data_IF_141402758920
#
_entry.id   IF_141402758920
#
_cell.length_a   1.000
_cell.length_b   1.000
_cell.length_c   1.000
_cell.angle_alpha   90.00
_cell.angle_beta   90.00
_cell.angle_gamma   90.00
#
_symmetry.space_group_name_H-M   'P 1'
#
loop_
_entity.id
_entity.type
_entity.pdbx_description
1 polymer ?
#
# COMPACT_ATOMS: atom_id res chain seq x y z
N UNK A 1 0.79 21.07 35.80
CA UNK A 1 0.41 21.01 34.33
C UNK A 1 2.10 21.42 33.11
N UNK A 2 3.08 21.24 32.55
CA UNK A 2 3.77 21.35 31.79
C UNK A 2 3.34 23.14 30.82
N UNK A 3 4.51 23.79 30.37
CA UNK A 3 4.59 25.50 30.00
C UNK A 3 5.56 25.41 29.25
N UNK A 4 6.93 24.96 30.07
CA UNK A 4 7.78 24.78 28.69
C UNK A 4 9.02 23.76 28.50
N UNK A 5 9.45 23.49 27.35
CA UNK A 5 10.38 22.53 27.72
C UNK A 5 11.20 22.18 28.73
N UNK A 6 11.83 23.36 28.99
CA UNK A 6 12.47 23.36 29.95
C UNK A 6 12.14 22.46 31.25
N UNK A 7 10.84 23.02 31.83
CA UNK A 7 9.97 22.11 32.79
C UNK A 7 9.61 20.68 32.21
N UNK A 8 9.55 20.07 31.04
CA UNK A 8 9.64 19.12 30.69
C UNK A 8 10.45 18.32 31.09
N UNK A 9 11.70 18.80 30.46
CA UNK A 9 12.59 17.76 30.96
C UNK A 9 13.52 17.89 32.40
N UNK A 10 13.21 18.77 32.86
CA UNK A 10 13.59 18.45 34.62
C UNK A 10 12.36 17.44 35.32
N UNK A 11 11.30 17.01 34.77
CA UNK A 11 10.42 16.51 35.24
C UNK A 11 10.71 15.03 34.23
N UNK A 12 10.90 14.80 33.57
CA UNK A 12 11.21 13.51 32.75
C UNK A 12 12.74 13.31 33.41
N UNK A 13 13.95 13.94 33.65
CA UNK A 13 15.15 13.59 34.27
C UNK A 13 14.70 13.13 35.81
N UNK A 14 13.62 13.56 36.12
CA UNK A 14 13.25 12.97 37.85
C UNK A 14 12.53 11.67 37.51
N UNK A 15 11.65 11.22 36.66
CA UNK A 15 11.64 10.41 36.01
C UNK A 15 12.04 8.71 35.75
N UNK A 16 13.56 9.53 34.84
CA UNK A 16 14.46 8.80 34.47
C UNK A 16 15.48 8.16 35.73
N UNK A 17 15.47 9.08 36.84
CA UNK A 17 15.85 8.33 38.08
C UNK A 17 15.39 7.28 38.85
N UNK A 18 14.04 7.22 38.40
CA UNK A 18 13.61 6.11 39.07
C UNK A 18 13.16 4.77 38.63
N UNK A 19 13.81 4.63 37.00
CA UNK A 19 13.79 4.00 36.46
C UNK A 19 14.56 2.88 36.54
N UNK A 20 14.79 1.36 36.36
CA UNK A 20 15.77 0.73 36.82
C UNK A 20 16.52 0.71 34.89
N UNK A 21 17.73 0.27 34.96
CA UNK A 21 19.04 0.34 34.02
C UNK A 21 18.33 -0.41 32.76
N UNK A 22 17.57 -1.71 33.26
CA UNK A 22 17.17 -2.85 32.19
C UNK A 22 15.69 -2.29 31.60
N UNK A 23 15.38 -1.36 32.07
CA UNK A 23 13.73 -0.84 31.62
C UNK A 23 14.60 0.90 30.30
N UNK A 24 13.36 0.55 29.61
CA UNK A 24 13.07 1.77 28.25
C UNK A 24 12.24 2.59 28.64
N UNK A 25 12.60 4.36 29.13
CA UNK A 25 11.73 5.06 28.93
C UNK A 25 11.00 5.64 27.27
N UNK A 26 10.27 5.27 26.85
CA UNK A 26 9.83 5.80 25.80
C UNK A 26 8.28 6.35 26.01
N UNK A 27 8.23 7.56 24.88
CA UNK A 27 7.02 8.43 24.86
C UNK A 27 6.15 8.60 23.63
N UNK A 28 4.97 8.97 23.52
CA UNK A 28 3.75 9.44 23.16
C UNK A 28 3.05 10.54 23.23
N UNK A 29 3.00 11.11 21.69
CA UNK A 29 2.20 12.85 21.93
C UNK A 29 0.92 12.34 21.62
N UNK A 30 -0.25 13.24 22.47
CA UNK A 30 -1.79 12.68 21.95
C UNK A 30 -1.99 13.92 22.33
N UNK A 31 -3.04 14.39 21.24
CA UNK A 31 -3.99 15.33 21.74
C UNK A 31 -5.34 15.12 22.59
N UNK A 32 -5.59 13.79 22.45
CA UNK A 32 -6.74 13.38 23.72
C UNK A 32 -6.50 12.44 24.36
N UNK A 33 -6.67 12.02 25.61
CA UNK A 33 -6.58 10.85 26.28
C UNK A 33 -7.88 10.03 25.75
N UNK A 34 -7.24 8.69 25.22
CA UNK A 34 -8.40 7.57 25.24
C UNK A 34 -8.45 6.38 25.94
N UNK A 35 -9.17 5.57 26.83
CA UNK A 35 -9.13 4.56 27.29
C UNK A 35 -7.75 3.71 27.21
N UNK A 36 -7.58 3.55 26.28
CA UNK A 36 -6.46 2.66 25.21
C UNK A 36 -5.98 2.86 24.44
N UNK A 37 -4.03 3.41 24.67
CA UNK A 37 -3.27 3.41 23.52
C UNK A 37 -3.60 2.02 22.51
N UNK A 38 -3.97 2.27 20.87
CA UNK A 38 -3.84 0.93 20.03
C UNK A 38 -3.37 1.73 18.93
N UNK A 39 -2.67 0.69 18.09
CA UNK A 39 -2.63 0.67 17.01
C UNK A 39 -3.14 1.25 15.49
N UNK A 40 -3.01 1.68 14.66
CA UNK A 40 -4.09 1.80 13.55
C UNK A 40 -4.87 0.65 12.97
N UNK A 41 -4.17 -0.62 13.08
CA UNK A 41 -5.02 -1.88 12.74
C UNK A 41 -5.49 -2.71 13.70
N UNK A 42 -5.35 -2.43 15.03
CA UNK A 42 -6.20 -3.15 16.22
C UNK A 42 -7.64 -2.49 16.40
N UNK A 43 -7.91 -1.39 15.24
CA UNK A 43 -9.36 -1.04 15.40
C UNK A 43 -10.16 -2.12 14.46
N UNK A 44 -11.34 -1.98 14.55
CA UNK A 44 -12.07 -3.11 14.40
C UNK A 44 -12.59 -3.29 12.44
N UNK A 45 -12.27 -4.52 11.97
CA UNK A 45 -12.56 -4.60 10.14
C UNK A 45 -11.09 -4.68 9.47
N UNK A 46 -10.32 -4.56 9.98
CA UNK A 46 -8.90 -4.13 9.08
C UNK A 46 -8.84 -5.65 8.30
N UNK A 47 -8.84 -5.89 6.66
CA UNK A 47 -8.59 -6.96 5.78
C UNK A 47 -6.97 -6.34 5.51
N UNK A 48 -6.60 -7.87 5.70
CA UNK A 48 -4.94 -8.11 5.81
C UNK A 48 -4.90 -8.91 4.72
N UNK A 49 -3.93 -9.19 3.35
CA UNK A 49 -3.95 -9.45 2.15
C UNK A 49 -2.24 -10.07 2.70
N UNK A 50 -1.70 -11.22 2.77
CA UNK A 50 -0.40 -11.65 3.08
C UNK A 50 0.53 -11.53 1.60
N UNK A 51 -0.21 -11.61 0.32
CA UNK A 51 0.62 -11.30 -0.59
C UNK A 51 0.38 -9.38 -0.34
N UNK A 52 -0.25 -8.83 -0.54
CA UNK A 52 0.00 -7.31 -0.39
C UNK A 52 1.11 -6.83 0.28
N UNK A 53 1.03 -7.33 1.79
CA UNK A 53 1.92 -7.43 2.80
C UNK A 53 3.63 -7.51 2.38
N UNK A 54 3.53 -9.00 2.08
CA UNK A 54 4.90 -9.28 0.92
C UNK A 54 5.56 -8.11 0.36
N UNK A 55 4.42 -7.71 -0.78
CA UNK A 55 4.99 -6.60 -1.66
C UNK A 55 5.25 -5.47 -1.29
N UNK A 56 4.93 -4.84 0.00
CA UNK A 56 5.45 -3.50 0.58
C UNK A 56 6.94 -3.99 1.13
N UNK A 57 6.77 -4.97 1.51
CA UNK A 57 8.21 -5.80 2.21
C UNK A 57 9.48 -5.74 1.27
N UNK A 58 8.66 -6.17 -0.41
CA UNK A 58 9.95 -6.06 -1.62
C UNK A 58 10.27 -4.55 -1.63
N UNK A 59 9.50 -3.92 -1.69
CA UNK A 59 9.59 -2.56 -1.87
C UNK A 59 10.92 -1.92 -0.80
N UNK A 60 10.38 -2.53 0.17
CA UNK A 60 11.26 -1.83 1.33
C UNK A 60 12.95 -2.36 1.32
N UNK A 61 12.72 -3.76 0.86
CA UNK A 61 13.73 -4.12 1.00
C UNK A 61 15.02 -3.80 -0.24
N UNK A 62 14.44 -3.74 -1.40
CA UNK A 62 15.24 -2.89 -2.47
C UNK A 62 15.89 -1.82 -1.96
N UNK A 63 14.55 -0.69 -1.19
CA UNK A 63 14.97 0.71 -1.13
C UNK A 63 16.61 0.54 -0.14
N UNK A 64 16.09 -0.52 0.59
CA UNK A 64 17.34 -0.55 1.58
C UNK A 64 18.55 -0.99 1.39
N UNK A 65 18.91 -2.07 0.61
CA UNK A 65 19.65 -3.08 0.04
C UNK A 65 19.46 -3.65 1.17
N UNK A 66 19.11 -4.33 2.00
CA UNK A 66 18.80 -5.26 3.15
C UNK A 66 17.92 -6.11 3.22
N UNK A 67 18.20 -7.78 3.35
CA UNK A 67 17.25 -8.14 3.17
C UNK A 67 16.40 -8.22 5.16
N UNK A 68 15.49 -7.12 5.46
CA UNK A 68 14.79 -7.58 6.76
C UNK A 68 13.65 -8.37 6.84
N UNK A 69 13.13 -8.70 8.04
CA UNK A 69 11.89 -9.36 7.93
C UNK A 69 10.74 -8.29 7.74
N UNK A 70 9.61 -9.07 7.15
CA UNK A 70 8.28 -8.29 6.68
C UNK A 70 8.01 -7.26 8.16
N UNK A 71 7.98 -7.84 9.37
CA UNK A 71 7.63 -6.70 10.96
C UNK A 71 8.80 -5.51 10.60
N UNK A 72 9.91 -5.54 10.66
CA UNK A 72 10.50 -4.66 10.40
C UNK A 72 10.67 -3.58 9.55
N UNK A 73 10.40 -4.09 8.32
CA UNK A 73 9.87 -3.43 6.92
C UNK A 73 8.34 -2.56 7.14
N UNK A 74 7.41 -3.48 7.75
CA UNK A 74 6.39 -2.32 8.23
C UNK A 74 6.78 -1.60 9.51
N UNK A 75 7.52 -1.97 10.18
CA UNK A 75 7.50 -0.85 11.14
C UNK A 75 8.32 0.74 10.64
N UNK A 76 9.18 0.36 10.41
CA UNK A 76 9.65 1.44 8.76
C UNK A 76 8.33 2.45 7.83
N UNK A 77 7.24 1.35 7.75
CA UNK A 77 6.61 1.53 6.59
C UNK A 77 5.33 2.67 7.57
N UNK A 78 5.35 2.82 9.03
CA UNK A 78 4.27 3.13 9.81
C UNK A 78 4.46 4.68 9.35
N UNK A 79 5.95 4.89 9.71
CA UNK A 79 6.08 6.03 9.54
C UNK A 79 6.26 6.99 7.92
N UNK A 80 5.71 6.64 7.09
CA UNK A 80 5.26 6.87 5.78
C UNK A 80 3.77 6.59 5.56
N UNK A 81 3.05 6.35 6.18
CA UNK A 81 1.28 6.68 6.18
C UNK A 81 0.94 4.83 6.11
N UNK A 82 1.86 3.79 6.12
CA UNK A 82 1.27 2.75 6.43
C UNK A 82 0.77 2.53 7.59
N UNK A 83 -0.58 1.62 7.20
CA UNK A 83 -1.83 1.50 8.70
C UNK A 83 -0.74 -0.20 9.57
N UNK A 84 -0.34 0.07 10.94
CA UNK A 84 0.30 -1.43 10.85
C UNK A 84 -0.48 -1.96 12.32
N UNK A 85 0.25 -2.62 12.70
CA UNK A 85 -0.67 -3.07 14.02
C UNK A 85 0.78 -2.84 15.43
N UNK A 86 1.40 -1.60 14.79
CA UNK A 86 2.62 -0.93 16.32
C UNK A 86 1.87 0.26 16.32
N UNK A 87 2.54 0.35 17.97
CA UNK A 87 2.33 1.14 18.43
C UNK A 87 3.74 2.49 18.28
N UNK A 88 3.60 3.79 17.42
CA UNK A 88 4.15 4.61 17.32
C UNK A 88 4.67 5.39 18.64
N UNK A 89 6.14 5.00 19.34
CA UNK A 89 7.14 5.74 20.58
C UNK A 89 8.09 6.27 20.29
N UNK A 90 8.42 7.03 20.60
CA UNK A 90 10.18 8.04 20.47
C UNK A 90 10.75 7.85 22.30
N UNK A 91 11.72 7.64 21.51
CA UNK A 91 12.65 7.89 22.56
C UNK A 91 13.00 9.48 23.24
N UNK A 92 12.70 10.34 22.17
CA UNK A 92 12.38 11.85 22.48
C UNK A 92 11.80 12.48 23.19
N UNK A 93 11.47 12.93 24.88
CA UNK A 93 10.22 13.83 24.71
C UNK A 93 9.41 14.69 23.87
N UNK A 94 10.45 15.69 23.69
CA UNK A 94 10.22 16.74 23.19
C UNK A 94 9.69 16.19 21.48
N UNK A 95 9.88 14.98 20.62
CA UNK A 95 9.11 14.91 19.81
C UNK A 95 7.80 14.47 20.19
N UNK A 96 7.55 13.98 21.21
CA UNK A 96 6.29 13.41 21.95
C UNK A 96 5.24 14.66 22.67
N UNK A 97 6.04 15.69 22.65
CA UNK A 97 5.48 17.24 23.70
C UNK A 97 5.24 17.80 21.87
N UNK A 98 5.74 17.52 20.83
CA UNK A 98 5.43 18.28 19.85
C UNK A 98 3.98 17.59 19.37
N UNK A 99 3.52 16.17 19.38
CA UNK A 99 2.84 15.44 18.93
C UNK A 99 1.74 15.64 19.50
N UNK A 100 1.85 15.94 20.78
CA UNK A 100 0.60 16.10 21.51
C UNK A 100 -0.12 17.91 21.80
N UNK A 101 0.82 18.70 20.63
CA UNK A 101 0.72 20.25 20.69
C UNK A 101 0.13 20.19 19.03
N UNK A 102 0.39 19.46 18.15
CA UNK A 102 -0.16 19.26 16.75
C UNK A 102 -1.10 18.14 16.58
N UNK A 103 -1.72 18.85 15.58
CA UNK A 103 -2.82 17.81 14.73
C UNK A 103 -2.49 17.42 13.58
N UNK A 104 -2.84 16.11 13.29
CA UNK A 104 -2.85 15.61 11.66
C UNK A 104 -3.59 16.02 10.92
N UNK A 105 -3.55 16.86 9.64
CA UNK A 105 -4.63 16.82 8.69
C UNK A 105 -4.73 16.91 7.24
N UNK A 106 -5.55 16.24 7.04
CA UNK A 106 -4.81 15.86 5.39
C UNK A 106 -5.38 16.83 4.90
N UNK A 107 -4.82 17.22 3.52
CA UNK A 107 -5.12 18.73 2.57
C UNK A 107 -6.07 18.09 1.54
N UNK A 108 -6.49 19.11 1.06
CA UNK A 108 -7.08 18.61 -0.84
C UNK A 108 -5.57 18.64 -1.69
N UNK A 109 -5.59 17.22 -1.83
CA UNK A 109 -4.64 16.83 -3.17
C UNK A 109 -4.10 17.91 -4.29
N UNK A 110 -2.86 18.17 -4.38
CA UNK A 110 -2.56 18.61 -5.97
C UNK A 110 -3.05 17.80 -7.01
N UNK A 111 -3.51 18.81 -7.61
CA UNK A 111 -3.60 17.73 -9.21
C UNK A 111 -2.56 18.54 -10.24
N UNK A 112 -1.97 17.49 -11.34
CA UNK A 112 -0.89 17.81 -11.69
C UNK A 112 -1.19 17.54 -13.28
N UNK A 113 -1.43 18.39 -14.17
CA UNK A 113 -2.09 18.41 -15.83
C UNK A 113 -0.86 17.68 -16.19
N UNK A 114 -0.74 16.55 -17.10
CA UNK A 114 -0.37 15.94 -18.02
C UNK A 114 -1.33 14.91 -19.17
N UNK A 115 -0.57 14.17 -19.87
CA UNK A 115 -1.75 13.59 -20.41
C UNK A 115 -2.44 12.48 -19.49
N UNK A 116 -2.25 12.39 -18.07
CA UNK A 116 -3.05 11.61 -17.21
C UNK A 116 -2.78 12.29 -16.06
N UNK A 117 -4.01 13.03 -15.82
CA UNK A 117 -3.98 13.73 -14.62
C UNK A 117 -3.36 13.38 -13.13
N UNK A 118 -2.41 13.53 -12.76
CA UNK A 118 -1.88 13.31 -11.53
C UNK A 118 -2.69 13.29 -10.22
N UNK A 119 -3.01 12.96 -9.46
CA UNK A 119 -3.66 13.20 -7.93
C UNK A 119 -2.04 12.62 -7.14
N UNK A 120 -1.44 13.82 -5.93
CA UNK A 120 -0.99 13.70 -5.04
C UNK A 120 -1.28 14.21 -3.98
N UNK A 121 -1.46 13.19 -2.75
CA UNK A 121 -2.18 13.37 -2.07
C UNK A 121 -1.00 14.30 -0.74
N UNK A 122 -1.32 15.01 0.05
CA UNK A 122 -1.04 15.69 1.27
C UNK A 122 -1.34 15.68 2.04
N UNK A 123 -0.48 16.15 3.15
CA UNK A 123 -0.73 15.98 4.43
C UNK A 123 -0.13 17.19 5.30
N UNK A 124 -0.29 17.68 6.67
CA UNK A 124 0.14 18.68 7.54
C UNK A 124 0.01 17.85 9.02
N UNK A 125 0.49 19.17 9.86
CA UNK A 125 0.52 19.22 11.17
C UNK A 125 0.38 21.01 12.03
N UNK A 126 -1.04 20.73 11.61
CA UNK A 126 -1.49 21.86 12.46
C UNK A 126 -1.05 22.47 13.96
N UNK A 127 -0.71 22.96 14.34
CA UNK A 127 -0.35 23.68 15.96
C UNK A 127 -1.74 24.11 16.73
N UNK A 128 -2.28 23.37 17.81
CA UNK A 128 -2.98 23.49 18.09
C UNK A 128 -2.91 24.46 19.32
N UNK A 129 -3.44 25.58 19.65
CA UNK A 129 -3.56 26.97 20.48
C UNK A 129 -3.93 27.40 21.39
N UNK A 130 -4.78 26.37 22.00
CA UNK A 130 -5.23 26.06 23.02
C UNK A 130 -5.67 24.35 23.75
N UNK A 131 -5.78 24.61 24.77
CA UNK A 131 -6.77 22.74 25.63
C UNK A 131 -5.14 22.36 26.03
N UNK A 132 -5.21 20.82 25.89
CA UNK A 132 -4.47 20.43 27.07
C UNK A 132 -3.94 19.14 26.07
N UNK A 133 -2.42 19.08 25.65
CA UNK A 133 -2.09 17.98 25.55
C UNK A 133 -1.34 16.91 26.20
N UNK A 134 -1.26 15.55 25.98
CA UNK A 134 -0.88 15.01 26.73
C UNK A 134 0.56 13.95 25.97
N UNK A 135 1.79 13.92 26.91
CA UNK A 135 2.54 12.71 26.87
C UNK A 135 2.03 11.73 27.34
N UNK A 136 2.16 10.20 27.15
CA UNK A 136 2.21 9.56 27.92
C UNK A 136 3.63 8.96 27.93
N UNK A 137 3.92 8.33 28.81
CA UNK A 137 4.89 7.71 29.27
C UNK A 137 4.99 6.11 29.66
N UNK A 138 6.01 5.58 28.48
CA UNK A 138 6.25 4.19 28.47
C UNK A 138 7.22 3.87 29.43
N UNK A 139 7.02 3.02 30.48
CA UNK A 139 8.34 2.64 30.91
C UNK A 139 8.14 0.50 30.51
N UNK A 140 9.05 0.59 29.59
CA UNK A 140 9.38 -0.88 28.62
C UNK A 140 10.24 -1.61 29.32
N UNK A 141 9.83 -2.59 30.16
CA UNK A 141 10.36 -3.55 30.79
C UNK A 141 11.55 -4.64 30.14
N UNK A 142 12.79 -5.36 30.30
CA UNK A 142 13.92 -5.97 29.37
C UNK A 142 13.71 -6.00 27.76
N UNK A 143 13.95 -4.28 27.74
CA UNK A 143 13.61 -3.97 26.07
C UNK A 143 14.89 -4.51 25.26
N UNK A 144 15.63 -4.89 25.87
CA UNK A 144 17.07 -5.64 24.62
C UNK A 144 16.26 -7.07 24.39
N UNK A 145 15.63 -8.40 25.31
CA UNK A 145 15.09 -9.01 25.63
C UNK A 145 14.08 -8.97 23.68
N UNK A 146 13.17 -7.82 24.27
CA UNK A 146 11.91 -7.60 23.17
C UNK A 146 11.99 -7.19 21.79
N UNK A 147 13.68 -6.41 21.55
CA UNK A 147 14.08 -6.42 20.37
C UNK A 147 14.68 -7.86 19.37
N UNK A 148 14.77 -8.32 20.67
CA UNK A 148 15.40 -9.83 19.89
C UNK A 148 14.38 -10.58 19.68
N UNK A 149 13.42 -10.64 20.44
CA UNK A 149 11.82 -11.19 20.02
C UNK A 149 11.15 -10.81 19.21
N UNK A 150 11.48 -9.31 18.10
CA UNK A 150 10.73 -8.65 17.43
C UNK A 150 9.53 -8.28 17.72
N UNK A 151 9.60 -7.94 19.02
CA UNK A 151 8.44 -7.42 19.80
C UNK A 151 8.48 -5.65 20.14
N UNK A 152 9.84 -5.42 20.06
CA UNK A 152 9.82 -3.74 19.87
C UNK A 152 11.11 -3.73 18.75
N UNK A 153 10.69 -2.60 18.04
CA UNK A 153 11.49 -2.39 17.51
C UNK A 153 12.62 -0.42 17.32
N UNK A 154 13.43 -0.81 17.53
CA UNK A 154 14.40 0.07 17.21
C UNK A 154 14.42 0.82 16.02
N UNK A 155 14.04 1.68 15.14
CA UNK A 155 14.40 2.22 13.87
C UNK A 155 15.55 3.63 13.90
N UNK A 156 14.98 3.83 14.67
CA UNK A 156 15.92 5.42 15.00
C UNK A 156 17.67 5.54 14.18
N UNK A 157 18.19 4.10 13.65
CA UNK A 157 19.09 4.24 12.88
C UNK A 157 19.27 4.03 11.86
N UNK A 158 18.10 3.65 11.14
CA UNK A 158 17.97 3.58 9.56
C UNK A 158 18.65 4.71 8.66
N UNK A 159 19.81 4.37 8.29
CA UNK A 159 20.68 5.41 7.37
C UNK A 159 19.91 5.74 5.90
N UNK A 160 18.74 4.74 5.57
CA UNK A 160 18.04 5.19 4.42
C UNK A 160 16.87 6.06 4.41
N UNK A 161 16.07 5.69 5.55
CA UNK A 161 14.97 6.10 6.23
C UNK A 161 15.22 7.47 7.41
N UNK A 162 15.54 8.49 6.77
CA UNK A 162 15.84 9.34 8.26
C UNK A 162 14.54 9.97 8.93
N UNK A 163 13.35 9.73 8.77
CA UNK A 163 12.13 9.98 9.58
C UNK A 163 11.78 9.38 10.55
N UNK A 164 12.66 7.95 10.88
CA UNK A 164 12.64 7.05 12.00
C UNK A 164 13.88 8.01 13.16
N UNK A 165 15.03 8.01 12.38
CA UNK A 165 16.23 8.78 12.84
C UNK A 165 15.53 10.43 13.86
N UNK A 166 15.36 11.10 12.87
CA UNK A 166 14.46 11.87 13.24
C UNK A 166 13.24 12.81 14.24
N UNK A 167 12.55 11.29 14.48
CA UNK A 167 11.49 10.96 15.52
C UNK A 167 11.94 10.31 16.30
N UNK A 168 13.60 9.98 16.44
CA UNK A 168 13.63 9.15 17.68
C UNK A 168 12.91 7.32 17.80
N UNK A 169 12.54 7.02 16.40
CA UNK A 169 11.08 5.87 16.76
C UNK A 169 11.47 4.68 17.22
N UNK A 170 10.45 4.03 17.85
CA UNK A 170 10.41 2.94 18.37
C UNK A 170 9.22 2.24 18.10
N UNK A 171 9.04 1.07 17.66
CA UNK A 171 7.57 0.61 17.88
C UNK A 171 7.41 -0.68 18.30
N UNK A 172 6.42 -0.82 18.98
CA UNK A 172 5.86 -2.20 19.69
C UNK A 172 4.59 -2.71 19.14
N UNK A 173 5.07 -4.49 19.17
CA UNK A 173 3.61 -4.64 18.41
C UNK A 173 2.32 -4.48 19.36
N UNK A 174 1.48 -4.43 18.63
CA UNK A 174 -0.66 -3.91 20.04
C UNK A 174 -1.16 -5.03 18.49
N UNK A 175 -0.56 -6.43 18.20
CA UNK A 175 -1.37 -7.39 18.25
C UNK A 175 -2.46 -8.20 18.77
N UNK A 176 -3.85 -7.34 19.37
CA UNK A 176 -4.39 -8.56 20.07
C UNK A 176 -5.17 -9.87 19.70
N UNK A 177 -5.24 -10.76 20.41
CA UNK A 177 -4.57 -10.55 22.23
C UNK A 177 -3.34 -10.63 22.27
N UNK A 178 -2.39 -9.90 22.58
CA UNK A 178 -1.07 -9.60 23.06
C UNK A 178 -1.30 -9.93 24.56
N UNK A 179 -0.27 -10.35 25.18
CA UNK A 179 0.73 -10.51 26.31
C UNK A 179 2.13 -10.43 26.14
N UNK A 180 2.38 -9.37 27.66
CA UNK A 180 1.57 -8.36 28.19
C UNK A 180 0.84 -7.08 26.97
N UNK A 181 -0.31 -6.53 27.00
CA UNK A 181 -0.75 -5.44 26.42
C UNK A 181 0.09 -4.16 27.23
N UNK A 182 0.61 -3.40 25.71
CA UNK A 182 1.22 -2.47 25.65
C UNK A 182 0.92 -1.37 26.60
N UNK A 183 -0.42 -1.02 27.03
CA UNK A 183 -0.76 -0.13 27.56
C UNK A 183 -0.49 -0.80 29.25
N UNK A 184 -0.37 -2.14 29.73
CA UNK A 184 0.69 -2.14 30.83
C UNK A 184 1.82 -1.63 31.31
N UNK A 185 2.57 -1.12 30.24
CA UNK A 185 3.80 0.12 30.52
C UNK A 185 3.47 0.83 30.76
N UNK A 186 2.62 1.48 30.47
CA UNK A 186 1.92 3.33 30.99
C UNK A 186 2.52 3.39 31.54
N UNK A 187 3.59 4.42 32.38
CA UNK A 187 4.00 4.26 33.80
C UNK A 187 3.38 6.05 34.27
N UNK A 188 3.31 6.70 33.54
CA UNK A 188 2.96 8.09 34.01
C UNK A 188 1.86 8.86 32.63
N UNK A 189 1.12 9.59 32.58
CA UNK A 189 0.85 10.70 31.97
C UNK A 189 1.00 12.14 32.30
N UNK A 190 1.67 13.28 31.46
CA UNK A 190 1.94 14.76 31.62
C UNK A 190 0.98 15.15 30.73
N UNK A 191 0.63 16.32 31.26
CA UNK A 191 -0.11 17.25 30.69
C UNK A 191 0.09 18.12 30.51
N UNK A 192 0.13 18.63 29.26
CA UNK A 192 0.82 20.10 28.18
C UNK A 192 -0.04 21.42 28.26
N UNK A 193 0.26 22.42 28.56
CA UNK A 193 -1.03 23.57 28.25
C UNK A 193 -0.47 23.95 27.10
N UNK A 194 -1.06 23.41 26.03
CA UNK A 194 -0.77 24.31 24.42
C UNK A 194 -0.90 25.35 24.14
N UNK A 195 -1.20 26.34 25.19
CA UNK A 195 -1.31 27.85 25.11
C UNK A 195 -0.23 28.93 25.48
N UNK A 196 0.87 27.95 26.37
CA UNK A 196 2.08 28.49 26.64
C UNK A 196 3.13 27.65 26.23
N UNK A 197 3.20 26.42 26.21
CA UNK A 197 4.13 25.39 25.69
C UNK A 197 4.76 25.54 24.20
N UNK A 198 5.77 25.79 23.84
CA UNK A 198 6.54 26.24 22.77
C UNK A 198 7.25 24.87 22.01
N UNK A 199 7.12 23.98 21.27
CA UNK A 199 8.28 23.17 20.72
C UNK A 199 9.40 23.88 19.46
N UNK A 200 10.38 23.52 20.61
CA UNK A 200 11.44 23.86 18.98
C UNK A 200 11.72 22.84 17.79
N UNK A 201 11.01 21.76 17.86
CA UNK A 201 11.09 20.68 16.90
C UNK A 201 10.11 21.30 15.48
N UNK A 202 10.59 21.19 14.35
CA UNK A 202 9.40 22.07 13.36
C UNK A 202 8.89 20.91 12.71
N UNK A 203 7.72 20.81 11.48
CA UNK A 203 7.61 19.56 10.58
C UNK A 203 8.50 19.40 9.81
N UNK A 204 8.92 20.05 9.01
CA UNK A 204 10.62 19.54 8.37
C UNK A 204 11.65 19.07 8.79
N UNK A 205 11.92 19.35 10.13
CA UNK A 205 13.06 18.43 10.91
C UNK A 205 12.16 16.78 10.90
N UNK A 206 11.22 17.13 11.74
CA UNK A 206 10.38 15.57 11.87
C UNK A 206 10.04 14.43 10.99
N UNK A 207 9.47 15.10 9.73
CA UNK A 207 9.47 14.92 8.06
C UNK A 207 9.98 15.71 7.19
N UNK A 208 11.54 14.85 6.94
CA UNK A 208 12.31 15.00 6.43
C UNK A 208 11.78 15.10 5.07
N UNK A 209 12.21 16.00 4.06
CA UNK A 209 11.81 16.05 2.43
C UNK A 209 12.61 15.28 1.91
N UNK A 210 12.05 14.78 0.75
CA UNK A 210 12.81 13.18 0.19
C UNK A 210 14.22 13.97 -0.77
N UNK A 211 14.60 14.52 -0.77
CA UNK A 211 15.72 15.47 -1.30
C UNK A 211 17.04 14.71 -0.21
N UNK A 212 16.47 15.02 1.12
CA UNK A 212 17.18 14.70 2.39
C UNK A 212 16.82 13.10 2.98
N UNK A 213 15.63 12.71 2.91
CA UNK A 213 15.53 11.28 3.14
C UNK A 213 15.40 10.47 1.77
N UNK A 214 16.54 9.63 1.69
CA UNK A 214 16.30 9.03 0.12
C UNK A 214 15.25 7.43 0.11
N UNK A 215 14.83 7.29 1.50
CA UNK A 215 13.96 6.24 1.32
C UNK A 215 12.66 6.63 1.25
N UNK A 216 12.05 7.78 1.73
CA UNK A 216 11.05 8.37 1.27
C UNK A 216 11.30 8.72 -0.27
N UNK A 217 12.18 9.43 -0.67
CA UNK A 217 12.02 9.36 -2.03
C UNK A 217 12.36 8.47 -3.15
N UNK A 218 12.22 7.26 -2.68
CA UNK A 218 12.42 5.75 -3.33
C UNK A 218 11.15 5.23 -3.70
N UNK A 219 10.52 5.86 -2.23
CA UNK A 219 8.67 5.12 -1.74
C UNK A 219 8.00 6.04 -3.28
N UNK A 220 8.39 7.34 -3.01
CA UNK A 220 7.98 8.58 -3.91
C UNK A 220 8.27 8.25 -5.60
N UNK A 221 9.04 6.88 -5.98
CA UNK A 221 9.40 6.90 -7.52
C UNK A 221 8.42 5.87 -7.88
N UNK A 222 7.71 5.17 -7.37
CA UNK A 222 6.48 4.14 -7.72
C UNK A 222 5.62 4.56 -8.78
N UNK A 223 5.64 3.92 -9.46
CA UNK A 223 4.73 4.25 -10.80
C UNK A 223 3.16 4.68 -10.41
N UNK A 224 2.35 5.47 -10.90
CA UNK A 224 1.32 5.95 -10.60
C UNK A 224 0.10 4.95 -11.12
N UNK A 225 -0.88 4.59 -10.96
CA UNK A 225 -1.52 3.46 -11.62
C UNK A 225 -3.14 4.80 -11.90
N UNK A 226 -3.58 4.48 -13.27
CA UNK A 226 -4.81 5.17 -13.70
C UNK A 226 -6.33 4.54 -13.16
N UNK A 227 -7.18 5.88 -12.77
CA UNK A 227 -8.25 4.95 -12.81
C UNK A 227 -9.58 5.65 -13.51
N UNK A 228 -9.99 4.88 -14.05
CA UNK A 228 -11.39 5.68 -14.88
C UNK A 228 -12.55 6.12 -13.83
N UNK A 229 -13.30 7.47 -14.53
CA UNK A 229 -14.40 7.64 -13.95
C UNK A 229 -15.34 7.28 -13.17
N UNK A 230 -15.91 6.02 -13.81
CA UNK A 230 -16.53 5.19 -13.41
C UNK A 230 -16.59 4.70 -11.72
N UNK A 231 -15.51 4.41 -11.00
CA UNK A 231 -15.39 4.10 -9.92
C UNK A 231 -15.47 5.67 -8.78
N UNK A 232 -14.88 6.61 -9.24
CA UNK A 232 -14.96 8.05 -8.22
C UNK A 232 -16.35 8.94 -8.44
N UNK A 233 -17.09 8.11 -9.97
CA UNK A 233 -18.52 9.01 -9.76
C UNK A 233 -19.30 8.21 -9.68
N UNK A 234 -19.81 7.98 -8.53
CA UNK A 234 -21.14 7.01 -7.67
C UNK A 234 -21.55 8.38 -7.60
N UNK A 235 -22.92 8.67 -8.69
CA UNK A 235 -23.36 10.16 -8.14
C UNK A 235 -23.95 10.38 -6.73
N UNK A 236 -23.40 11.08 -6.03
CA UNK A 236 -24.45 12.29 -5.10
C UNK A 236 -25.68 12.14 -6.19
N UNK A 237 -26.21 11.80 -5.39
CA UNK A 237 -27.83 12.00 -5.63
C UNK A 237 -28.79 13.25 -6.11
N UNK A 238 -28.01 14.59 -6.35
CA UNK A 238 -28.54 15.60 -6.28
C UNK A 238 -27.88 16.79 -7.58
N UNK A 239 -27.27 15.87 -8.78
CA UNK A 239 -26.96 16.58 -9.94
C UNK A 239 -28.22 16.22 -10.88
N UNK A 240 -28.97 16.86 -10.91
CA UNK A 240 -30.15 16.71 -11.55
C UNK A 240 -29.37 17.15 -12.89
N UNK A 241 -29.41 16.88 -14.22
CA UNK A 241 -28.97 17.19 -15.29
C UNK A 241 -28.03 16.88 -16.55
N UNK A 242 -27.12 15.87 -16.13
CA UNK A 242 -25.90 15.34 -16.58
C UNK A 242 -26.21 14.24 -17.79
N UNK A 243 -26.55 14.25 -18.83
CA UNK A 243 -26.63 13.17 -20.03
C UNK A 243 -25.39 12.14 -19.37
N UNK A 244 -26.11 10.67 -19.31
CA UNK A 244 -25.01 9.73 -18.75
C UNK A 244 -24.00 9.64 -20.19
N UNK A 245 -24.53 10.03 -21.16
CA UNK A 245 -23.72 9.53 -22.36
C UNK A 245 -22.48 10.46 -22.35
N UNK A 246 -22.87 11.94 -21.88
CA UNK A 246 -21.78 12.89 -21.80
C UNK A 246 -20.61 12.50 -21.06
N UNK A 247 -20.62 11.94 -19.54
CA UNK A 247 -19.98 11.31 -19.00
C UNK A 247 -19.01 10.05 -19.10
N UNK A 248 -19.29 9.38 -19.76
CA UNK A 248 -19.02 8.02 -20.51
C UNK A 248 -17.88 8.82 -21.48
N UNK A 249 -18.48 10.14 -22.08
CA UNK A 249 -17.14 10.65 -23.34
C UNK A 249 -16.37 10.85 -22.33
N UNK A 250 -16.22 11.89 -21.53
CA UNK A 250 -15.10 12.08 -20.66
C UNK A 250 -14.33 11.77 -20.48
N UNK A 251 -14.46 10.04 -20.30
CA UNK A 251 -13.46 8.97 -19.76
C UNK A 251 -12.45 8.95 -20.54
N UNK A 252 -12.91 8.85 -21.87
CA UNK A 252 -12.02 8.70 -22.83
C UNK A 252 -10.97 9.92 -22.99
N UNK A 253 -10.87 11.12 -22.63
CA UNK A 253 -10.33 11.98 -22.53
C UNK A 253 -9.37 12.38 -21.06
N UNK A 254 -10.13 11.77 -20.28
CA UNK A 254 -9.38 12.12 -18.88
C UNK A 254 -9.50 11.05 -17.75
N UNK A 255 -8.22 10.60 -17.59
CA UNK A 255 -7.96 9.55 -16.52
C UNK A 255 -6.78 10.20 -15.61
N UNK A 256 -7.51 9.59 -14.52
CA UNK A 256 -6.68 10.24 -13.27
C UNK A 256 -5.81 9.39 -12.92
N UNK A 257 -4.82 9.25 -12.00
CA UNK A 257 -3.71 8.62 -11.67
C UNK A 257 -3.86 8.85 -10.19
N UNK A 258 -3.38 7.49 -9.51
CA UNK A 258 -2.27 7.71 -8.08
C UNK A 258 -1.53 6.88 -7.76
N UNK A 259 -0.06 7.50 -7.65
CA UNK A 259 0.85 6.88 -7.13
C UNK A 259 0.34 5.28 -6.63
N UNK A 260 1.14 4.15 -7.04
CA UNK A 260 0.73 2.85 -7.36
C UNK A 260 0.71 2.74 -4.91
N UNK A 261 1.31 3.38 -4.50
CA UNK A 261 1.46 3.26 -3.03
C UNK A 261 0.99 4.84 -2.51
N UNK A 262 0.41 4.53 -1.55
CA UNK A 262 -0.38 5.43 -0.55
C UNK A 262 0.66 6.09 0.28
N UNK A 263 1.37 7.10 -0.29
CA UNK A 263 2.08 7.82 0.63
C UNK A 263 2.12 9.28 0.23
N UNK A 264 1.81 10.01 0.73
CA UNK A 264 1.03 11.29 1.06
C UNK A 264 2.62 12.52 1.24
N UNK A 265 2.25 14.12 0.97
CA UNK A 265 3.37 14.49 0.86
C UNK A 265 3.04 15.66 2.19
N UNK A 266 4.02 15.88 2.84
CA UNK A 266 4.01 16.32 4.48
C UNK A 266 4.57 18.10 3.54
N UNK A 267 3.66 18.43 4.09
CA UNK A 267 3.95 20.21 3.82
C UNK A 267 4.00 20.87 5.23
N UNK A 268 4.55 21.75 5.10
CA UNK A 268 4.33 22.87 5.87
C UNK A 268 3.46 24.18 5.37
N UNK A 269 3.79 24.40 3.65
CA UNK A 269 3.26 25.29 3.43
C UNK A 269 3.07 24.95 1.66
N UNK A 270 2.47 25.63 0.62
CA UNK A 270 2.86 25.49 -0.55
C UNK A 270 3.83 25.55 -1.65
N UNK A 271 4.84 26.32 -0.30
CA UNK A 271 5.85 26.62 -1.82
C UNK A 271 6.66 24.96 -1.41
N UNK A 272 6.66 24.42 -0.48
CA UNK A 272 7.41 23.11 -0.49
C UNK A 272 7.16 22.19 -1.58
N UNK A 273 5.84 22.40 -1.47
CA UNK A 273 5.16 21.62 -3.56
C UNK A 273 6.00 21.61 -4.86
N UNK A 274 7.11 22.98 -4.87
CA UNK A 274 7.68 22.99 -5.50
C UNK A 274 8.69 22.27 -5.73
N UNK A 275 9.51 22.03 -4.74
CA UNK A 275 10.49 21.32 -4.19
C UNK A 275 9.84 20.07 -4.30
N UNK A 276 8.55 19.14 -4.27
CA UNK A 276 8.14 18.19 -4.34
C UNK A 276 7.78 17.75 -6.29
N UNK A 277 7.90 18.39 -6.80
CA UNK A 277 7.16 18.59 -8.17
C UNK A 277 7.37 17.29 -8.67
N UNK A 278 6.36 16.64 -9.02
CA UNK A 278 6.56 15.32 -10.01
C UNK A 278 7.03 15.54 -10.99
N UNK A 279 8.59 14.56 -11.44
CA UNK A 279 9.59 14.43 -12.08
C UNK A 279 8.53 14.33 -13.91
N UNK A 280 8.92 15.30 -14.83
CA UNK A 280 8.53 14.95 -16.03
C UNK A 280 8.76 13.12 -16.32
N UNK A 281 9.57 12.87 -16.06
CA UNK A 281 9.69 11.46 -16.30
C UNK A 281 8.93 10.12 -15.38
N UNK A 282 7.80 10.73 -14.17
CA UNK A 282 7.32 9.84 -13.52
C UNK A 282 6.41 8.88 -14.47
N UNK A 283 6.36 7.73 -14.47
CA UNK A 283 5.43 6.99 -15.23
C UNK A 283 4.37 6.85 -14.56
N UNK A 284 3.00 5.96 -15.61
CA UNK A 284 1.73 5.63 -15.06
C UNK A 284 1.38 4.76 -15.81
N UNK A 285 0.98 3.18 -14.84
CA UNK A 285 1.03 2.41 -15.42
C UNK A 285 -0.83 2.30 -16.45
N UNK A 286 -0.60 1.96 -17.37
CA UNK A 286 -1.78 2.44 -18.23
C UNK A 286 -2.57 0.87 -19.07
N UNK A 287 -3.82 1.03 -18.94
CA UNK A 287 -4.71 0.08 -19.48
C UNK A 287 -5.49 0.89 -20.08
N UNK A 288 -6.09 0.25 -21.22
CA UNK A 288 -7.18 0.16 -22.23
C UNK A 288 -8.52 0.72 -21.00
N UNK A 289 -9.44 1.42 -20.99
CA UNK A 289 -10.48 1.58 -20.45
C UNK A 289 -11.27 0.63 -20.12
N UNK A 290 -11.52 -0.17 -21.24
CA UNK A 290 -12.42 -1.89 -21.31
C UNK A 290 -12.03 -2.40 -19.99
N UNK A 291 -10.66 -2.68 -19.99
CA UNK A 291 -9.91 -3.78 -18.93
C UNK A 291 -9.47 -3.19 -17.65
N UNK A 292 -9.74 -2.10 -17.38
CA UNK A 292 -10.18 -1.16 -16.41
C UNK A 292 -11.46 -1.23 -15.86
N UNK A 293 -12.19 -1.28 -16.75
CA UNK A 293 -14.13 -1.05 -16.14
C UNK A 293 -14.78 -2.38 -15.98
N UNK A 294 -13.62 -3.76 -16.16
CA UNK A 294 -13.82 -5.02 -16.63
C UNK A 294 -15.38 -5.72 -15.42
N UNK A 295 -15.47 -5.07 -13.95
CA UNK A 295 -16.64 -5.32 -13.36
C UNK A 295 -17.77 -4.74 -14.32
N UNK A 296 -17.92 -4.10 -15.56
CA UNK A 296 -18.97 -3.84 -16.05
C UNK A 296 -19.19 -5.08 -16.84
N UNK A 297 -18.15 -5.79 -17.53
CA UNK A 297 -18.45 -6.66 -18.20
C UNK A 297 -18.95 -8.32 -17.97
N UNK A 298 -20.02 -8.58 -18.10
CA UNK A 298 -20.92 -9.93 -17.86
C UNK A 298 -20.46 -11.07 -18.57
N UNK A 299 -19.49 -12.10 -18.34
CA UNK A 299 -18.92 -12.90 -18.62
C UNK A 299 -19.74 -14.34 -17.35
N UNK A 300 -20.26 -15.31 -17.75
CA UNK A 300 -20.38 -16.03 -16.53
C UNK A 300 -19.94 -17.49 -17.41
N UNK A 301 -19.18 -17.93 -17.16
CA UNK A 301 -18.49 -19.20 -17.30
C UNK A 301 -19.70 -20.70 -17.23
N UNK A 302 -20.51 -20.99 -16.71
CA UNK A 302 -21.54 -21.73 -16.58
C UNK A 302 -22.14 -21.97 -18.15
N UNK A 303 -22.20 -20.72 -18.33
CA UNK A 303 -22.86 -20.49 -19.88
C UNK A 303 -22.46 -21.62 -21.24
N UNK A 304 -21.12 -21.91 -20.42
CA UNK A 304 -20.27 -22.32 -21.39
C UNK A 304 -19.79 -23.48 -21.27
N UNK A 305 -19.31 -23.83 -19.85
CA UNK A 305 -18.91 -25.12 -19.00
C UNK A 305 -19.80 -25.60 -18.00
N UNK A 306 -20.62 -26.61 -18.31
CA UNK A 306 -21.73 -27.47 -17.15
C UNK A 306 -21.27 -27.47 -16.47
N UNK A 307 -21.60 -27.13 -15.17
CA UNK A 307 -21.18 -27.41 -13.66
C UNK A 307 -20.00 -26.70 -13.06
N UNK A 308 -19.58 -25.85 -13.55
CA UNK A 308 -18.37 -24.57 -13.42
C UNK A 308 -19.64 -23.15 -12.86
N UNK A 309 -18.39 -22.69 -12.24
CA UNK A 309 -19.27 -21.62 -11.43
C UNK A 309 -18.82 -20.59 -11.18
N UNK A 310 -18.06 -19.63 -12.06
CA UNK A 310 -17.61 -17.90 -11.92
C UNK A 310 -17.92 -17.48 -13.21
N UNK A 311 -18.76 -15.74 -12.21
CA UNK A 311 -18.95 -14.38 -12.69
C UNK A 311 -17.19 -13.72 -13.11
N UNK A 312 -17.45 -13.10 -14.46
CA UNK A 312 -16.24 -11.96 -14.80
C UNK A 312 -16.03 -10.67 -13.71
N UNK A 313 -17.36 -10.61 -13.49
CA UNK A 313 -17.22 -9.22 -12.53
C UNK A 313 -16.85 -9.72 -11.08
N UNK A 314 -16.57 -10.36 -10.50
CA UNK A 314 -16.97 -10.69 -9.50
C UNK A 314 -15.13 -11.38 -9.15
N UNK A 315 -14.32 -11.88 -10.35
CA UNK A 315 -12.74 -11.67 -10.28
C UNK A 315 -11.74 -10.55 -9.83
N UNK A 316 -11.25 -11.22 -9.19
CA UNK A 316 -9.82 -10.73 -9.03
C UNK A 316 -8.65 -10.28 -9.96
N UNK A 317 -8.81 -9.12 -10.17
CA UNK A 317 -7.54 -8.23 -11.27
C UNK A 317 -6.69 -8.12 -10.82
N UNK A 318 -5.20 -8.90 -11.78
CA UNK A 318 -3.92 -8.37 -11.44
C UNK A 318 -3.62 -7.71 -12.45
N UNK A 319 -3.37 -6.67 -12.77
CA UNK A 319 -2.40 -5.66 -13.50
C UNK A 319 -1.35 -5.22 -13.15
N UNK A 320 -0.49 -6.30 -14.59
CA UNK A 320 0.84 -6.47 -14.87
C UNK A 320 1.50 -5.40 -14.97
N UNK A 321 2.56 -5.01 -14.22
CA UNK A 321 3.71 -3.97 -15.03
C UNK A 321 4.53 -4.09 -15.91
N UNK A 322 5.06 -3.36 -16.96
CA UNK A 322 5.99 -4.31 -17.80
C UNK A 322 7.99 -4.54 -16.85
N UNK A 323 8.03 -4.23 -16.06
CA UNK A 323 9.18 -4.53 -15.06
C UNK A 323 8.31 -6.04 -14.45
N UNK A 324 7.46 -6.32 -14.16
CA UNK A 324 6.78 -7.23 -13.51
C UNK A 324 6.43 -8.08 -14.51
N UNK A 325 6.03 -7.88 -15.68
CA UNK A 325 5.68 -8.75 -16.77
C UNK A 325 7.23 -9.92 -17.32
N UNK A 326 7.88 -8.77 -17.76
CA UNK A 326 9.47 -9.27 -17.70
C UNK A 326 10.40 -10.42 -16.48
N UNK A 327 9.72 -10.05 -15.55
CA UNK A 327 10.66 -11.34 -14.27
C UNK A 327 9.61 -12.19 -14.75
N UNK A 328 7.92 -11.95 -14.63
CA UNK A 328 7.14 -13.40 -14.37
C UNK A 328 7.36 -14.61 -15.60
N UNK A 329 7.74 -13.44 -17.25
CA UNK A 329 7.85 -14.63 -18.27
C UNK A 329 9.38 -14.65 -18.56
N UNK A 330 10.09 -14.64 -17.38
CA UNK A 330 11.52 -15.09 -17.80
C UNK A 330 11.78 -16.75 -17.44
N UNK A 331 12.70 -17.25 -18.57
CA UNK A 331 13.31 -18.97 -18.17
C UNK A 331 13.59 -18.96 -16.89
N UNK A 332 13.12 -18.89 -16.25
CA UNK A 332 13.14 -19.79 -14.47
C UNK A 332 12.55 -21.09 -14.23
N UNK A 333 12.63 -22.51 -14.81
CA UNK A 333 11.75 -23.48 -14.58
C UNK A 333 11.65 -23.91 -12.96
N UNK A 334 12.65 -23.40 -12.46
CA UNK A 334 13.02 -23.80 -10.89
C UNK A 334 11.83 -23.76 -10.08
N UNK A 335 11.26 -22.38 -10.22
CA UNK A 335 10.24 -21.95 -9.13
C UNK A 335 9.05 -22.75 -9.29
N UNK A 336 8.35 -22.96 -8.13
CA UNK A 336 7.16 -23.47 -7.67
C UNK A 336 6.09 -22.31 -7.88
N UNK A 337 5.15 -23.58 -8.71
CA UNK A 337 3.76 -22.90 -9.43
C UNK A 337 2.65 -23.25 -8.36
N UNK A 338 1.92 -22.63 -7.90
CA UNK A 338 0.92 -22.41 -6.95
C UNK A 338 -0.06 -21.18 -7.93
N UNK A 339 -1.54 -21.63 -6.72
CA UNK A 339 -2.62 -20.41 -6.84
C UNK A 339 -2.29 -19.19 -6.22
N UNK A 340 -2.27 -17.77 -7.01
CA UNK A 340 -1.86 -16.27 -6.16
C UNK A 340 -2.53 -16.47 -5.07
N UNK A 341 -2.55 -16.14 -3.67
CA UNK A 341 -3.17 -16.00 -2.37
C UNK A 341 -3.69 -14.73 -2.18
N UNK A 342 -4.75 -14.36 -3.34
CA UNK A 342 -5.32 -13.34 -3.40
C UNK A 342 -7.10 -13.84 -2.79
N UNK A 343 -6.97 -15.25 -2.02
CA UNK A 343 -8.33 -15.74 -1.90
C UNK A 343 -9.86 -15.34 -2.75
N UNK A 344 -9.33 -15.82 -4.25
CA UNK A 344 -10.24 -15.66 -5.06
C UNK A 344 -9.82 -17.18 -6.15
N UNK A 345 -11.42 -17.89 -6.58
CA UNK A 345 -11.26 -18.83 -7.78
C UNK A 345 -11.03 -18.19 -8.99
N UNK A 346 -11.14 -16.81 -9.33
CA UNK A 346 -11.22 -16.30 -10.79
C UNK A 346 -10.42 -15.35 -10.81
N UNK A 347 -9.09 -15.54 -11.80
CA UNK A 347 -8.18 -14.13 -11.76
C UNK A 347 -8.31 -13.92 -12.86
N UNK A 348 -7.74 -12.56 -13.56
CA UNK A 348 -8.37 -11.76 -14.53
C UNK A 348 -6.25 -10.85 -14.49
N UNK A 349 -5.84 -11.26 -15.45
CA UNK A 349 -4.33 -10.85 -15.55
C UNK A 349 -3.96 -9.57 -16.95
N UNK A 350 -3.63 -8.55 -16.87
CA UNK A 350 -3.65 -7.28 -17.55
C UNK A 350 -2.27 -7.56 -17.51
N UNK A 351 -1.76 -7.01 -18.82
CA UNK A 351 -0.21 -6.78 -19.36
C UNK A 351 -0.27 -5.02 -19.33
N UNK A 352 0.05 -4.22 -18.71
CA UNK A 352 -0.35 -2.87 -18.95
C UNK A 352 1.16 -2.45 -19.68
N UNK A 353 1.59 -1.45 -19.75
CA UNK A 353 2.10 -0.50 -20.32
C UNK A 353 2.99 0.65 -19.40
N UNK A 354 4.02 0.82 -19.38
CA UNK A 354 3.94 2.62 -19.20
C UNK A 354 3.97 3.64 -20.11
N UNK A 355 2.60 4.38 -19.76
CA UNK A 355 2.81 5.66 -19.83
C UNK A 355 3.08 7.26 -19.78
N UNK A 356 4.11 8.11 -20.04
CA UNK A 356 4.53 8.86 -19.70
C UNK A 356 4.08 10.37 -20.49
N UNK A 357 4.12 11.35 -19.88
CA UNK A 357 3.68 12.88 -21.12
C UNK A 357 4.20 12.95 -22.19
N UNK A 358 5.61 12.63 -22.66
CA UNK A 358 5.75 12.89 -24.04
C UNK A 358 5.79 11.44 -24.91
N UNK A 359 5.43 10.25 -24.73
CA UNK A 359 5.43 9.21 -25.52
C UNK A 359 4.41 8.46 -25.32
N UNK A 360 3.31 8.19 -26.29
CA UNK A 360 2.23 7.54 -26.25
C UNK A 360 2.31 6.65 -27.24
N UNK A 361 3.33 5.69 -26.95
CA UNK A 361 3.13 4.23 -27.80
C UNK A 361 2.78 3.31 -27.40
N UNK A 362 0.99 3.29 -27.30
CA UNK A 362 0.41 2.21 -26.68
C UNK A 362 -0.87 1.88 -27.82
N UNK A 363 -0.78 0.81 -28.76
CA UNK A 363 -1.60 0.99 -30.28
C UNK A 363 -2.62 -0.74 -29.56
N UNK A 364 -3.78 -0.91 -29.78
CA UNK A 364 -4.50 -2.23 -29.57
C UNK A 364 -4.13 -2.73 -30.95
N UNK A 365 -4.10 -4.34 -30.75
CA UNK A 365 -5.28 -4.78 -29.88
C UNK A 365 -4.18 -4.75 -28.49
N UNK A 366 -5.21 -5.01 -27.11
CA UNK A 366 -4.42 -5.35 -25.74
C UNK A 366 -5.38 -6.58 -25.49
N UNK A 367 -4.29 -7.46 -24.96
CA UNK A 367 -4.52 -8.98 -24.68
C UNK A 367 -4.51 -8.98 -22.56
N UNK A 368 -5.42 -10.02 -22.56
CA UNK A 368 -5.81 -10.09 -21.06
C UNK A 368 -6.05 -11.37 -21.16
N UNK A 369 -6.00 -12.17 -19.69
CA UNK A 369 -5.86 -13.73 -19.72
C UNK A 369 -6.62 -13.90 -18.21
N UNK A 370 -8.20 -14.77 -18.59
CA UNK A 370 -9.01 -14.82 -17.18
C UNK A 370 -8.49 -16.21 -17.43
N UNK A 371 -8.64 -17.00 -15.75
CA UNK A 371 -8.14 -18.13 -15.03
C UNK A 371 -9.27 -18.28 -14.04
N UNK A 372 -10.38 -19.49 -14.35
CA UNK A 372 -11.44 -19.82 -13.23
C UNK A 372 -10.88 -21.31 -13.44
N UNK A 373 -10.62 -21.37 -11.69
CA UNK A 373 -10.12 -22.01 -11.09
C UNK A 373 -11.32 -23.22 -10.58
N UNK A 374 -12.04 -24.67 -10.29
CA UNK A 374 -12.67 -25.27 -9.41
C UNK A 374 -11.81 -26.52 -8.93
N UNK A 375 -11.49 -26.25 -7.50
CA UNK A 375 -10.42 -27.66 -7.40
C UNK A 375 -9.63 -27.59 -8.34
N UNK A 376 -8.65 -28.78 -8.92
CA UNK A 376 -7.72 -28.44 -9.23
C UNK A 376 -7.85 -28.12 -11.13
N UNK A 377 -8.73 -28.13 -11.52
CA UNK A 377 -9.55 -27.74 -12.89
C UNK A 377 -9.30 -26.02 -12.83
N UNK A 378 -8.36 -25.91 -13.75
CA UNK A 378 -8.10 -24.62 -14.41
C UNK A 378 -8.70 -24.42 -15.41
N UNK A 379 -9.44 -23.37 -15.76
CA UNK A 379 -10.00 -22.86 -17.20
C UNK A 379 -9.62 -21.24 -17.56
N UNK A 380 -9.06 -21.88 -18.81
CA UNK A 380 -8.73 -20.72 -19.26
C UNK A 380 -9.50 -19.70 -20.17
N UNK A 381 -9.55 -18.32 -19.91
CA UNK A 381 -10.33 -17.53 -21.66
C UNK A 381 -9.34 -16.22 -21.37
N UNK A 382 -9.03 -15.95 -22.98
CA UNK A 382 -8.47 -15.21 -23.40
C UNK A 382 -9.23 -13.84 -23.73
N UNK A 383 -9.01 -12.73 -23.21
CA UNK A 383 -9.40 -11.42 -23.71
C UNK A 383 -9.05 -10.81 -24.57
N UNK A 384 -9.51 -9.89 -25.69
CA UNK A 384 -9.09 -9.08 -26.76
C UNK A 384 -9.70 -7.68 -26.66
N UNK A 385 -9.10 -6.76 -26.27
CA UNK A 385 -9.82 -5.70 -25.81
C UNK A 385 -9.13 -4.63 -27.22
N UNK A 386 -10.17 -3.69 -27.65
CA UNK A 386 -9.33 -2.40 -28.64
C UNK A 386 -9.43 -1.45 -27.50
N UNK A 387 -9.84 -0.02 -28.08
CA UNK A 387 -10.15 0.98 -27.11
C UNK A 387 -11.41 0.62 -26.16
N UNK A 388 -12.95 -0.01 -26.96
CA UNK A 388 -14.08 0.11 -26.56
C UNK A 388 -15.03 -0.64 -26.21
N UNK A 389 -14.13 -2.07 -26.16
CA UNK A 389 -14.67 -3.09 -26.06
C UNK A 389 -13.56 -4.45 -25.59
N UNK A 390 -14.53 -5.39 -24.98
CA UNK A 390 -13.35 -6.43 -24.95
C UNK A 390 -14.22 -7.52 -25.56
N UNK A 391 -13.34 -8.63 -26.33
CA UNK A 391 -14.09 -10.04 -26.70
C UNK A 391 -13.69 -10.98 -26.00
N UNK A 392 -13.88 -11.81 -25.56
CA UNK A 392 -13.85 -12.69 -24.65
C UNK A 392 -13.74 -14.30 -25.79
N UNK A 393 -12.57 -14.96 -25.78
CA UNK A 393 -12.16 -16.28 -26.26
C UNK A 393 -12.20 -17.03 -25.61
N UNK A 394 -12.47 -18.52 -26.04
CA UNK A 394 -12.14 -19.66 -25.25
C UNK A 394 -10.29 -19.95 -25.14
N UNK A 395 -10.12 -20.35 -24.20
CA UNK A 395 -9.08 -21.02 -24.30
C UNK A 395 -8.61 -22.41 -24.27
N UNK A 396 -8.02 -23.34 -23.24
CA UNK A 396 -7.92 -24.06 -22.90
C UNK A 396 -8.21 -24.81 -21.27
N UNK A 397 -8.05 -26.14 -21.08
CA UNK A 397 -8.67 -26.31 -19.59
C UNK A 397 -7.33 -27.21 -18.83
N UNK A 398 -6.79 -26.89 -17.90
CA UNK A 398 -5.62 -27.64 -17.21
C UNK A 398 -5.95 -27.81 -16.34
N UNK A 399 -5.67 -29.41 -15.91
CA UNK A 399 -5.53 -30.09 -14.17
C UNK A 399 -4.13 -29.54 -13.55
N UNK A 400 -4.60 -28.67 -12.18
CA UNK A 400 -3.02 -28.15 -11.55
C UNK A 400 -3.19 -29.05 -10.31
N UNK A 401 -2.21 -30.16 -10.47
CA UNK A 401 -2.31 -31.05 -9.55
C UNK A 401 -0.35 -30.83 -8.64
N UNK A 402 -0.22 -30.92 -7.87
CA UNK A 402 1.31 -31.16 -7.18
C UNK A 402 2.22 -29.73 -8.03
N UNK A 403 1.60 -28.82 -8.28
CA UNK A 403 2.59 -27.54 -8.74
C UNK A 403 2.67 -27.70 -10.01
N UNK A 404 2.37 -28.95 -10.82
CA UNK A 404 2.33 -29.43 -12.54
C UNK A 404 0.87 -29.01 -13.06
N UNK A 405 0.98 -28.29 -14.20
CA UNK A 405 -0.02 -28.36 -15.25
C UNK A 405 -0.38 -29.51 -16.05
N UNK A 406 -1.56 -29.94 -16.66
CA UNK A 406 -1.74 -31.24 -17.29
C UNK A 406 -3.03 -30.64 -17.89
N UNK A 407 -2.46 -30.56 -19.64
CA UNK A 407 -3.81 -30.25 -20.06
C UNK A 407 -4.66 -31.21 -20.09
N UNK A 408 -6.40 -30.96 -19.88
CA UNK A 408 -7.64 -31.68 -20.19
C UNK A 408 -8.29 -30.99 -21.31
N UNK A 409 -8.64 -31.36 -22.39
CA UNK A 409 -9.57 -31.90 -23.81
C UNK A 409 -10.62 -31.22 -22.67
N UNK A 410 -11.69 -30.31 -23.18
CA UNK A 410 -13.14 -29.90 -22.79
C UNK A 410 -13.97 -29.85 -23.92
N UNK A 411 -14.93 -29.75 -23.99
CA UNK A 411 -16.40 -29.89 -24.93
C UNK A 411 -16.01 -28.43 -26.00
N UNK A 412 -15.51 -27.60 -25.81
CA UNK A 412 -15.62 -25.70 -25.77
C UNK A 412 -14.31 -25.41 -25.49
N UNK A 413 -13.34 -25.45 -26.19
CA UNK A 413 -11.88 -24.68 -26.34
C UNK A 413 -11.57 -24.43 -27.43
N UNK A 414 -10.48 -23.48 -27.51
CA UNK A 414 -10.20 -22.53 -28.50
C UNK A 414 -9.85 -23.96 -29.22
N UNK A 415 -9.51 -23.74 -31.08
CA UNK A 415 -9.33 -24.48 -32.12
C UNK A 415 -8.05 -24.09 -32.15
N UNK A 416 -7.16 -23.85 -31.56
CA UNK A 416 -5.46 -23.29 -32.15
C UNK A 416 -4.51 -24.39 -32.13
N UNK A 417 -5.41 -25.36 -31.23
CA UNK A 417 -4.36 -27.11 -31.45
C UNK A 417 -3.14 -26.72 -30.76
N UNK A 418 -2.73 -25.91 -30.09
CA UNK A 418 -1.33 -25.49 -29.42
C UNK A 418 -1.37 -25.61 -27.74
N UNK A 419 -2.04 -25.98 -26.80
CA UNK A 419 -2.22 -26.38 -25.36
C UNK A 419 -0.29 -25.99 -24.51
N UNK A 420 0.39 -26.51 -25.29
CA UNK A 420 1.57 -26.05 -25.12
C UNK A 420 2.10 -24.71 -25.14
N UNK A 421 1.80 -23.87 -25.75
CA UNK A 421 2.41 -22.24 -26.25
C UNK A 421 1.19 -21.73 -24.45
N UNK A 422 -0.26 -22.45 -24.16
CA UNK A 422 -1.02 -21.68 -23.01
C UNK A 422 -0.50 -22.01 -21.92
N UNK A 423 0.13 -23.23 -21.70
CA UNK A 423 0.40 -24.25 -20.32
C UNK A 423 1.43 -23.34 -19.91
N UNK A 424 2.47 -22.67 -21.09
CA UNK A 424 3.78 -21.69 -20.23
C UNK A 424 3.07 -20.38 -20.19
N UNK A 425 2.55 -19.69 -20.16
CA UNK A 425 1.53 -18.96 -20.14
C UNK A 425 1.11 -18.87 -18.58
N UNK A 426 0.29 -19.76 -18.19
CA UNK A 426 -0.50 -19.99 -16.94
C UNK A 426 0.63 -20.39 -15.80
N UNK A 427 1.73 -21.25 -16.16
CA UNK A 427 3.18 -21.27 -15.88
C UNK A 427 3.43 -20.04 -15.26
N UNK A 428 3.71 -19.20 -16.30
CA UNK A 428 4.40 -18.05 -15.61
C UNK A 428 3.36 -17.68 -14.76
N UNK A 429 2.22 -17.08 -14.64
CA UNK A 429 1.21 -16.48 -13.93
C UNK A 429 1.35 -17.42 -12.60
N UNK A 430 1.49 -18.59 -12.51
CA UNK A 430 1.37 -19.16 -11.38
C UNK A 430 2.54 -18.85 -10.37
N UNK A 431 3.58 -18.67 -11.35
CA UNK A 431 4.86 -18.56 -10.56
C UNK A 431 5.11 -17.03 -9.50
N UNK A 432 3.90 -16.37 -9.46
CA UNK A 432 3.83 -14.83 -8.81
C UNK A 432 3.95 -15.09 -7.24
N UNK A 433 3.54 -16.30 -6.78
CA UNK A 433 3.62 -16.63 -5.50
C UNK A 433 5.07 -16.85 -4.90
N UNK A 434 5.53 -17.51 -5.83
CA UNK A 434 7.34 -17.38 -5.49
C UNK A 434 8.21 -16.57 -5.84
N UNK A 435 7.61 -15.53 -6.87
CA UNK A 435 8.81 -14.54 -7.15
C UNK A 435 8.45 -13.63 -5.57
N UNK A 436 7.22 -13.11 -5.63
CA UNK A 436 7.14 -12.63 -4.30
C UNK A 436 7.72 -13.05 -2.59
N UNK A 437 7.43 -14.09 -2.86
CA UNK A 437 8.51 -14.95 -1.70
C UNK A 437 9.76 -14.44 -1.28
N UNK A 438 10.20 -14.43 -2.88
CA UNK A 438 11.64 -13.85 -3.47
C UNK A 438 12.19 -12.83 -3.49
N UNK A 439 10.69 -12.12 -2.89
CA UNK A 439 10.98 -10.35 -3.64
C UNK A 439 11.60 -9.68 -4.60
N UNK A 440 10.72 -10.51 -5.47
CA UNK A 440 11.73 -10.13 -6.76
C UNK A 440 10.54 -9.71 -7.98
N UNK A 441 9.41 -9.58 -7.40
CA UNK A 441 8.00 -8.53 -7.60
C UNK A 441 7.53 -8.17 -6.63
N UNK A 442 6.48 -7.44 -6.64
CA UNK A 442 5.35 -6.89 -5.20
C UNK A 442 4.14 -6.97 -6.05
N UNK A 443 3.47 -7.75 -4.94
CA UNK A 443 1.97 -7.50 -5.39
C UNK A 443 1.34 -6.46 -4.65
N UNK A 444 0.59 -5.13 -5.14
CA UNK A 444 0.36 -4.37 -4.19
C UNK A 444 -1.07 -4.05 -4.03
N UNK A 445 -1.78 -3.43 -3.26
CA UNK A 445 -3.58 -3.10 -3.64
C UNK A 445 -3.55 -2.35 -4.62
N UNK A 446 -4.61 -1.73 -5.33
CA UNK A 446 -5.19 -0.70 -6.16
C UNK A 446 -4.78 0.41 -5.56
N UNK A 447 -4.03 1.82 -5.67
CA UNK A 447 -4.70 2.72 -4.85
C UNK A 447 -5.55 3.81 -4.36
N UNK A 448 -6.90 3.37 -5.29
CA UNK A 448 -7.64 3.91 -4.96
C UNK A 448 -8.80 2.51 -4.00
N UNK A 449 -8.08 1.59 -3.58
CA UNK A 449 -8.74 0.58 -3.10
C UNK A 449 -10.05 -0.01 -3.36
N UNK A 450 -9.76 -0.48 -4.70
CA UNK A 450 -11.15 -1.17 -5.67
C UNK A 450 -10.99 -2.63 -5.00
N UNK A 451 -11.94 -3.03 -4.66
CA UNK A 451 -12.12 -4.49 -4.10
C UNK A 451 -11.61 -5.17 -5.45
N UNK A 452 -10.94 -6.39 -4.62
CA UNK A 452 -10.27 -7.13 -5.83
C UNK A 452 -9.39 -6.68 -6.58
N UNK A 453 -8.73 -5.31 -7.15
CA UNK A 453 -8.16 -4.81 -7.77
C UNK A 453 -6.55 -5.09 -7.67
N UNK A 454 -5.50 -5.68 -7.55
CA UNK A 454 -4.37 -5.70 -7.47
C UNK A 454 -3.40 -5.30 -8.77
N UNK A 455 -1.68 -4.42 -8.25
CA UNK A 455 -0.83 -3.85 -8.86
C UNK A 455 0.22 -4.65 -8.65
N UNK A 456 0.91 -5.62 -10.08
CA UNK A 456 2.09 -6.25 -9.87
C UNK A 456 3.07 -5.28 -10.25
N UNK A 457 3.87 -4.74 -9.47
CA UNK A 457 5.58 -3.27 -9.61
C UNK A 457 7.00 -5.05 -9.92
#
# INVERSE_FOLDING_TARGET
MIESEEQLLKEIDKIRKEVPPENLLLFRGQNQIYDEVRSGRARQNTIVNSEVESGWNTIVNRLTDKKSGTKYNQAILQHYGLPTFYLDLTNNPLTAAWFACYKYEVLKPTMWIGNTFRFQDETTYKKLDDGIGYIIIFEVPNYEEMITEEELFDIGNESKFIRPEKQGAYLILDHPPRLPNPNKFIKKIIEIDRSLFTSSKSLKELFPHPKIDKGYAGLLDVPYVQLPQHYYNKPCKNFVGVNEETVESLDKFFVIGKRAIHIPFYIEDKDDLYDFNPKWKDTTIYEPSPFRIWKTEYFNISKMHKGQKGDFVDTAKITISPVAFNRLFSNDESLELSWPNINSNSIFFTKAVLDHDKVIDHSPPYAGIWLHKDNDLIIESHLVADEENIEFQLGHAFTFNNGKLEYVKIEKECDCGKPEEHIRIIESLLKIHSLIKKQEIALIQHAFNIDNWYVLL
#
